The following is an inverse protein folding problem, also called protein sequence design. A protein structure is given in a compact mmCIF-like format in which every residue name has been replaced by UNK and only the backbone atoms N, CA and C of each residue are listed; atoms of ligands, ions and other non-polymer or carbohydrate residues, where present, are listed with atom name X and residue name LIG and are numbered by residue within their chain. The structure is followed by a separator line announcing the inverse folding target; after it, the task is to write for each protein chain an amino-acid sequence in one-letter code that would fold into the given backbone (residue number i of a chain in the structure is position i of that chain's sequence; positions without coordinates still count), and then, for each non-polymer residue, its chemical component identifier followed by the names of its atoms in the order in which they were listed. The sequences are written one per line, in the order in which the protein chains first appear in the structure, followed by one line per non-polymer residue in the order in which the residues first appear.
data_IF_253158394713
#
_entry.id   IF_253158394713
#
_cell.length_a   1.000
_cell.length_b   1.000
_cell.length_c   1.000
_cell.angle_alpha   90.00
_cell.angle_beta   90.00
_cell.angle_gamma   90.00
#
_symmetry.space_group_name_H-M   'P 1'
#
loop_
_entity.id
_entity.type
_entity.pdbx_description
1 polymer ?
#
# COMPACT_ATOMS: atom_id res chain seq x y z
N UNK A 1 -23.17 -12.11 -65.41
CA UNK A 1 -22.04 -11.78 -64.77
C UNK A 1 -22.36 -10.92 -63.63
N UNK A 2 -22.34 -11.39 -62.26
CA UNK A 2 -22.93 -10.55 -60.64
C UNK A 2 -21.71 -10.63 -60.22
N UNK A 3 -21.52 -9.34 -60.01
CA UNK A 3 -20.17 -8.46 -58.92
C UNK A 3 -20.83 -8.74 -57.44
N UNK A 4 -20.64 -9.77 -56.90
CA UNK A 4 -20.56 -9.77 -55.28
C UNK A 4 -19.51 -8.90 -54.83
N UNK A 5 -19.84 -7.33 -54.53
CA UNK A 5 -19.26 -7.15 -53.66
C UNK A 5 -19.18 -7.31 -52.16
N UNK A 6 -18.05 -7.58 -51.39
CA UNK A 6 -17.66 -8.15 -50.58
C UNK A 6 -17.39 -6.99 -49.43
N UNK A 7 -18.68 -6.25 -48.62
CA UNK A 7 -17.89 -5.28 -47.59
C UNK A 7 -17.76 -5.94 -46.29
N UNK A 8 -16.08 -5.95 -46.78
CA UNK A 8 -15.40 -6.53 -44.80
C UNK A 8 -15.91 -5.26 -44.13
N UNK A 9 -16.26 -5.54 -43.10
CA UNK A 9 -16.70 -4.96 -41.86
C UNK A 9 -15.80 -4.70 -41.09
N UNK A 10 -14.49 -3.90 -41.30
CA UNK A 10 -13.25 -3.33 -40.21
C UNK A 10 -14.03 -3.61 -38.77
N UNK A 11 -14.49 -3.74 -37.96
CA UNK A 11 -14.64 -4.38 -36.65
C UNK A 11 -13.40 -3.61 -36.00
N UNK A 12 -13.15 -1.80 -36.16
CA UNK A 12 -12.01 -1.23 -35.08
C UNK A 12 -12.75 -2.13 -33.75
N UNK A 13 -11.84 -2.64 -32.94
CA UNK A 13 -12.05 -2.89 -31.75
C UNK A 13 -11.11 -1.78 -31.19
N UNK A 14 -11.34 -0.61 -30.36
CA UNK A 14 -10.73 0.09 -29.56
C UNK A 14 -10.99 -0.36 -28.52
N UNK A 15 -9.83 -1.24 -28.31
CA UNK A 15 -9.63 -1.50 -26.76
C UNK A 15 -9.07 -0.32 -26.10
N UNK A 16 -10.13 0.39 -25.21
CA UNK A 16 -9.92 1.21 -24.90
C UNK A 16 -9.29 1.07 -23.45
N UNK A 17 -7.86 1.02 -23.43
CA UNK A 17 -7.05 1.01 -22.17
C UNK A 17 -7.53 2.19 -20.89
N UNK A 18 -8.44 1.41 -20.25
CA UNK A 18 -8.49 2.19 -19.17
C UNK A 18 -7.62 1.93 -18.38
N UNK A 19 -6.31 2.46 -18.42
CA UNK A 19 -5.20 2.89 -17.32
C UNK A 19 -5.95 3.57 -16.78
N UNK A 20 -6.04 2.53 -15.24
CA UNK A 20 -6.54 3.25 -14.04
C UNK A 20 -5.89 4.32 -13.61
N UNK A 21 -5.71 5.46 -14.30
CA UNK A 21 -4.85 6.89 -14.01
C UNK A 21 -5.05 6.74 -12.02
N UNK A 22 -4.66 6.17 -11.53
CA UNK A 22 -4.57 6.74 -10.00
C UNK A 22 -4.25 8.17 -9.97
N UNK A 23 -5.00 8.94 -9.76
CA UNK A 23 -5.32 9.94 -9.90
C UNK A 23 -4.66 10.83 -7.90
N UNK A 24 -3.32 10.10 -7.53
CA UNK A 24 -2.79 11.14 -6.78
C UNK A 24 -2.53 12.60 -7.71
N UNK A 25 -3.53 13.21 -6.01
CA UNK A 25 -3.89 14.86 -6.23
C UNK A 25 -2.51 15.30 -6.37
N UNK A 26 -1.59 16.01 -7.52
CA UNK A 26 -0.48 16.55 -7.02
C UNK A 26 -0.86 17.87 -5.56
N UNK A 27 -0.01 17.85 -4.57
CA UNK A 27 0.02 17.98 -3.78
C UNK A 27 1.23 19.31 -3.70
N UNK A 28 0.63 20.53 -3.28
CA UNK A 28 2.16 21.43 -3.22
C UNK A 28 1.70 22.06 -1.42
N UNK A 29 2.13 23.44 -1.36
CA UNK A 29 2.13 23.61 0.51
C UNK A 29 1.91 25.54 -0.45
N UNK A 30 1.34 25.77 0.19
CA UNK A 30 0.85 27.39 0.29
C UNK A 30 0.66 27.85 1.51
N UNK A 31 2.01 28.43 2.23
CA UNK A 31 2.31 29.27 3.19
C UNK A 31 2.37 27.76 4.63
N UNK A 32 0.89 27.97 5.24
CA UNK A 32 0.80 26.86 6.42
C UNK A 32 -0.28 25.66 5.97
N UNK A 33 -0.25 25.57 4.77
CA UNK A 33 -1.60 24.60 4.13
C UNK A 33 -0.83 23.97 2.52
N UNK A 34 -1.33 22.59 3.17
CA UNK A 34 -1.52 21.53 1.91
C UNK A 34 -2.60 21.65 0.96
N UNK A 35 -2.18 22.16 -0.18
CA UNK A 35 -2.99 22.58 -1.27
C UNK A 35 -3.07 21.57 -2.41
N UNK A 36 -4.06 21.21 -2.84
CA UNK A 36 -4.41 20.76 -4.49
C UNK A 36 -3.46 21.99 -5.51
N UNK A 37 -2.29 21.06 -6.18
CA UNK A 37 -1.57 21.88 -6.75
C UNK A 37 -2.15 22.52 -7.86
N UNK A 38 -3.13 21.98 -8.60
CA UNK A 38 -4.25 21.82 -9.84
C UNK A 38 -5.45 22.75 -9.10
N UNK A 39 -5.72 22.63 -8.17
CA UNK A 39 -7.09 23.53 -7.95
C UNK A 39 -7.06 24.88 -7.07
N UNK A 40 -5.56 24.60 -6.05
CA UNK A 40 -5.28 25.44 -5.10
C UNK A 40 -6.05 25.91 -3.90
N UNK A 41 -6.92 24.82 -4.33
CA UNK A 41 -8.01 24.19 -2.91
C UNK A 41 -6.99 24.04 -1.93
N UNK A 42 -7.50 23.43 -0.28
CA UNK A 42 -6.90 23.50 0.55
C UNK A 42 -7.01 21.96 0.97
N UNK A 43 -6.17 20.87 1.13
CA UNK A 43 -6.61 19.39 1.03
C UNK A 43 -6.25 19.43 2.72
N UNK A 44 -7.21 18.71 3.56
CA UNK A 44 -6.91 18.18 4.98
C UNK A 44 -7.34 16.98 4.74
N UNK A 45 -6.09 16.48 5.29
CA UNK A 45 -5.68 14.72 5.34
C UNK A 45 -6.16 14.04 6.97
N UNK A 46 -7.17 13.54 7.32
CA UNK A 46 -7.92 12.83 7.48
C UNK A 46 -7.24 11.38 8.05
N UNK A 47 -5.98 11.01 8.41
CA UNK A 47 -5.66 9.89 8.54
C UNK A 47 -5.61 8.78 9.54
N UNK A 48 -5.45 7.81 9.03
CA UNK A 48 -5.30 6.22 10.10
C UNK A 48 -4.39 5.36 9.78
N UNK A 49 -3.35 5.19 10.86
CA UNK A 49 -2.13 4.69 11.30
C UNK A 49 -2.39 3.23 11.19
N UNK A 50 -1.78 2.86 9.95
CA UNK A 50 -1.81 1.52 9.92
C UNK A 50 -0.39 1.01 9.51
N UNK A 51 -0.04 -0.35 11.11
CA UNK A 51 1.59 -0.59 10.97
C UNK A 51 1.65 -1.65 9.89
N UNK A 52 3.08 -1.40 9.24
CA UNK A 52 3.33 -2.91 8.79
C UNK A 52 5.31 -3.15 8.98
N UNK A 53 5.70 -1.97 9.87
CA UNK A 53 6.82 -2.28 10.62
C UNK A 53 7.29 -2.72 11.31
N UNK A 54 6.28 -3.98 12.07
CA UNK A 54 6.89 -4.92 12.70
C UNK A 54 7.26 -6.17 12.00
N UNK A 55 7.30 -7.42 13.38
CA UNK A 55 8.40 -8.43 12.56
C UNK A 55 7.78 -9.31 11.10
N UNK A 56 6.65 -9.30 10.77
CA UNK A 56 5.81 -9.89 9.86
C UNK A 56 6.29 -9.07 8.97
N UNK A 57 6.81 -7.76 8.66
CA UNK A 57 6.55 -6.72 7.69
C UNK A 57 5.43 -6.93 6.53
N UNK A 58 4.32 -7.07 7.13
CA UNK A 58 3.41 -7.15 6.66
C UNK A 58 2.48 -6.12 7.31
N UNK A 59 1.30 -5.46 6.30
CA UNK A 59 0.43 -4.53 7.24
C UNK A 59 -0.48 -5.22 7.90
N UNK A 60 -1.41 -5.17 9.59
CA UNK A 60 -1.93 -6.00 9.71
C UNK A 60 -3.72 -6.28 9.54
N UNK A 61 -3.95 -7.19 10.26
CA UNK A 61 -4.96 -7.75 9.59
C UNK A 61 -5.33 -8.06 8.40
N UNK A 62 -4.08 -8.58 7.68
CA UNK A 62 -4.90 -9.57 6.32
C UNK A 62 -5.06 -10.51 6.78
N UNK A 63 -4.36 -11.22 7.55
CA UNK A 63 -4.72 -12.64 8.21
C UNK A 63 -6.23 -12.79 8.85
N UNK A 64 -6.80 -11.80 8.60
CA UNK A 64 -8.18 -11.92 9.21
C UNK A 64 -9.09 -11.29 8.36
N UNK A 65 -8.83 -10.77 7.14
CA UNK A 65 -9.96 -10.18 6.33
C UNK A 65 -9.05 -10.00 5.42
N UNK A 66 -10.04 -10.07 4.15
CA UNK A 66 -9.48 -9.46 2.61
C UNK A 66 -9.31 -8.22 2.85
N UNK A 67 -7.56 -7.59 1.84
CA UNK A 67 -7.18 -5.75 1.62
C UNK A 67 -8.35 -5.12 1.28
N UNK A 68 -8.92 -5.59 0.67
CA UNK A 68 -9.51 -4.73 0.01
C UNK A 68 -10.98 -4.16 0.43
N UNK A 69 -11.31 -5.32 1.59
CA UNK A 69 -12.16 -4.98 2.64
C UNK A 69 -12.36 -4.15 3.57
N UNK A 70 -10.78 -4.00 3.79
CA UNK A 70 -10.35 -3.88 5.20
C UNK A 70 -9.96 -1.59 4.25
N UNK A 71 -9.49 -1.83 3.49
CA UNK A 71 -9.52 -0.36 2.70
C UNK A 71 -11.01 0.26 2.60
N UNK A 72 -12.30 -0.73 1.92
CA UNK A 72 -13.50 -0.03 2.24
C UNK A 72 -13.65 0.24 3.58
N UNK A 73 -13.03 -0.16 4.33
CA UNK A 73 -13.55 0.12 6.00
C UNK A 73 -13.16 1.64 6.45
N UNK A 74 -12.00 1.54 6.17
CA UNK A 74 -11.55 2.88 6.32
C UNK A 74 -12.26 4.20 5.34
N UNK A 75 -12.42 3.54 3.96
CA UNK A 75 -13.29 5.10 3.35
C UNK A 75 -14.74 4.68 4.14
N UNK A 76 -15.41 3.87 4.22
CA UNK A 76 -16.52 4.02 5.49
C UNK A 76 -16.53 4.49 6.33
N UNK A 77 -15.47 4.64 7.04
CA UNK A 77 -15.30 5.81 8.27
C UNK A 77 -14.76 7.08 8.02
N UNK A 78 -14.98 7.32 6.82
CA UNK A 78 -14.58 9.04 6.21
C UNK A 78 -13.21 9.20 6.40
N UNK A 79 -12.07 8.01 6.45
CA UNK A 79 -10.47 8.36 6.47
C UNK A 79 -10.55 9.07 4.52
N UNK A 80 -9.24 9.65 4.50
CA UNK A 80 -9.44 10.12 3.06
C UNK A 80 -7.43 9.65 2.67
N UNK A 81 -7.13 9.09 4.04
CA UNK A 81 -5.86 9.19 4.14
C UNK A 81 -5.70 8.11 5.23
N UNK A 82 -4.06 7.03 4.49
CA UNK A 82 -3.96 6.29 5.34
C UNK A 82 -2.22 6.72 5.99
N UNK A 83 -1.10 6.58 7.09
CA UNK A 83 -0.02 6.72 7.44
C UNK A 83 0.00 5.41 7.28
N UNK A 84 1.03 4.77 6.48
CA UNK A 84 1.47 3.47 6.08
C UNK A 84 2.75 3.52 6.62
N UNK A 85 3.32 2.67 7.76
CA UNK A 85 4.46 2.89 8.21
C UNK A 85 5.10 1.88 7.89
N UNK A 86 6.55 1.84 8.17
CA UNK A 86 7.37 0.68 7.47
C UNK A 86 9.06 0.65 7.99
N UNK A 87 9.97 0.01 7.83
CA UNK A 87 11.34 -0.22 8.67
C UNK A 87 11.97 -0.25 6.90
N UNK A 88 13.30 0.58 7.32
CA UNK A 88 14.27 0.75 6.12
C UNK A 88 14.94 -0.55 5.86
N UNK A 89 15.05 -1.73 6.87
CA UNK A 89 15.31 -2.80 6.19
C UNK A 89 14.23 -3.66 5.46
N UNK A 90 13.20 -3.20 5.36
CA UNK A 90 12.05 -4.04 4.61
C UNK A 90 12.59 -3.70 3.07
N UNK A 91 12.71 -2.60 2.70
CA UNK A 91 13.57 -2.23 1.18
C UNK A 91 14.97 -2.21 1.12
N UNK A 92 15.60 -2.04 2.22
CA UNK A 92 17.21 -2.04 2.29
C UNK A 92 17.83 -3.65 2.27
N UNK A 93 17.02 -4.81 3.22
CA UNK A 93 17.75 -5.80 3.57
C UNK A 93 16.71 -7.18 3.50
N UNK A 94 15.68 -6.91 3.38
CA UNK A 94 13.99 -7.88 2.88
C UNK A 94 13.19 -7.78 2.00
N UNK A 95 13.89 -6.42 1.41
CA UNK A 95 12.89 -6.74 -0.20
C UNK A 95 12.51 -7.57 -1.17
N UNK A 96 13.71 -8.55 -1.31
CA UNK A 96 13.49 -9.53 -1.97
C UNK A 96 12.99 -11.41 -1.46
N UNK A 97 13.05 -10.99 -0.33
CA UNK A 97 12.45 -11.94 0.91
C UNK A 97 10.52 -12.24 0.91
N UNK A 98 10.30 -13.42 0.23
CA UNK A 98 8.84 -13.91 0.28
C UNK A 98 7.97 -13.21 1.63
N UNK A 99 6.77 -13.19 1.58
CA UNK A 99 5.95 -13.20 2.66
C UNK A 99 5.78 -14.49 3.30
N UNK A 100 5.34 -15.13 2.63
CA UNK A 100 5.62 -16.67 2.94
C UNK A 100 7.07 -17.17 3.76
N UNK A 101 8.18 -16.82 3.36
CA UNK A 101 9.50 -17.05 3.84
C UNK A 101 9.73 -16.68 5.16
N UNK A 102 9.13 -15.07 5.15
CA UNK A 102 9.17 -14.75 6.88
C UNK A 102 8.47 -14.49 7.60
N UNK A 103 7.31 -15.73 6.89
CA UNK A 103 5.88 -16.19 8.15
C UNK A 103 6.78 -17.19 8.44
N UNK A 104 7.27 -18.10 7.75
CA UNK A 104 7.42 -19.60 8.25
C UNK A 104 9.23 -19.01 9.19
N UNK A 105 9.94 -17.90 8.86
CA UNK A 105 11.07 -17.88 9.79
C UNK A 105 10.98 -17.33 11.07
N UNK A 106 9.48 -16.51 11.47
CA UNK A 106 9.00 -15.97 12.21
C UNK A 106 8.04 -17.17 13.16
N UNK A 107 7.96 -18.69 12.77
CA UNK A 107 7.01 -19.36 13.05
C UNK A 107 5.02 -18.98 13.07
N UNK A 108 5.03 -17.96 12.33
CA UNK A 108 3.70 -17.37 12.25
C UNK A 108 2.33 -18.50 11.45
N UNK A 109 2.22 -19.65 11.67
CA UNK A 109 1.42 -20.39 11.20
C UNK A 109 0.25 -20.15 10.96
N UNK A 110 -0.66 -19.91 12.03
CA UNK A 110 -1.68 -19.16 12.21
C UNK A 110 -1.92 -18.34 11.81
N UNK A 111 -1.35 -17.55 11.53
CA UNK A 111 -1.78 -16.01 10.52
C UNK A 111 -1.20 -16.72 8.49
N UNK A 112 -0.20 -17.27 8.55
CA UNK A 112 0.06 -17.73 7.28
C UNK A 112 -1.12 -18.40 6.72
N UNK A 113 -1.78 -19.17 7.52
CA UNK A 113 -2.91 -19.82 7.37
C UNK A 113 -4.69 -18.73 7.25
N UNK A 114 -4.31 -17.64 7.88
CA UNK A 114 -5.47 -16.96 7.79
C UNK A 114 -5.16 -15.91 6.52
N UNK A 115 -3.65 -15.93 6.17
CA UNK A 115 -2.96 -14.77 4.72
C UNK A 115 -3.65 -15.96 3.52
N UNK A 116 -3.45 -17.19 3.56
CA UNK A 116 -4.12 -18.32 2.64
C UNK A 116 -5.32 -18.15 1.80
N UNK A 117 -5.89 -17.42 3.59
CA UNK A 117 -7.78 -17.82 3.26
C UNK A 117 -8.22 -16.82 2.47
N UNK A 118 -7.63 -15.28 2.93
CA UNK A 118 -8.11 -14.05 3.31
C UNK A 118 -7.64 -13.47 2.11
N UNK A 119 -6.16 -13.47 1.83
CA UNK A 119 -5.16 -12.89 0.97
C UNK A 119 -4.15 -13.96 0.45
N UNK A 120 -4.74 -14.86 -0.37
CA UNK A 120 -3.91 -15.59 -0.74
C UNK A 120 -2.56 -15.23 -1.73
N UNK A 121 -2.89 -13.87 -2.41
CA UNK A 121 -1.95 -13.70 -3.20
C UNK A 121 -0.42 -13.03 -2.69
N UNK A 122 -0.69 -12.38 -1.10
CA UNK A 122 0.54 -11.71 -1.08
C UNK A 122 1.51 -13.13 -0.63
N UNK A 123 1.10 -14.29 -0.28
CA UNK A 123 2.11 -14.95 0.33
C UNK A 123 3.09 -15.35 -0.48
N UNK A 124 3.01 -15.11 -2.13
CA UNK A 124 4.20 -15.87 -3.20
C UNK A 124 4.85 -13.90 -3.74
N UNK A 125 4.66 -12.79 -2.91
CA UNK A 125 4.91 -12.04 -3.40
C UNK A 125 6.30 -11.57 -2.31
N UNK A 126 7.21 -10.76 -2.78
CA UNK A 126 8.47 -10.64 -1.92
C UNK A 126 8.09 -9.23 -1.03
N UNK A 127 8.20 -9.02 0.37
CA UNK A 127 7.45 -8.04 1.12
C UNK A 127 7.81 -6.52 0.69
N UNK A 128 8.64 -6.34 -0.68
CA UNK A 128 8.79 -4.86 -1.59
C UNK A 128 7.42 -4.60 -2.25
N UNK A 129 7.10 -6.20 -2.97
CA UNK A 129 5.99 -6.35 -3.72
C UNK A 129 4.75 -6.37 -2.80
N UNK A 130 4.23 -6.99 -1.97
CA UNK A 130 2.98 -6.90 -0.93
C UNK A 130 2.78 -5.73 -0.10
N UNK A 131 3.97 -4.73 -0.25
CA UNK A 131 3.71 -3.15 0.18
C UNK A 131 3.45 -2.96 -0.79
N UNK A 132 3.67 -2.82 -2.07
CA UNK A 132 3.72 -1.92 -3.41
C UNK A 132 1.70 -2.06 -3.15
N UNK A 133 1.38 -3.51 -3.86
CA UNK A 133 0.25 -3.95 -3.64
C UNK A 133 -0.94 -3.14 -2.54
N UNK A 134 -0.09 -3.18 -1.61
CA UNK A 134 -1.07 -2.51 -0.48
C UNK A 134 -1.41 -1.10 -0.61
N UNK A 135 -0.05 -0.31 -0.96
CA UNK A 135 -0.39 1.23 -1.70
C UNK A 135 -1.60 1.17 -3.28
N UNK A 136 -1.38 0.32 -4.07
CA UNK A 136 -2.14 0.04 -5.01
C UNK A 136 -3.62 -0.09 -4.58
N UNK A 137 -3.83 -0.63 -3.61
CA UNK A 137 -5.54 -1.02 -3.63
C UNK A 137 -5.75 0.34 -2.28
N UNK A 138 -5.00 0.60 -2.14
CA UNK A 138 -5.67 2.05 -1.12
C UNK A 138 -5.67 3.21 -1.95
N UNK A 139 -5.05 3.27 -3.40
CA UNK A 139 -4.91 4.76 -4.14
C UNK A 139 -6.14 4.01 -4.59
N UNK A 140 -6.52 3.10 -5.19
CA UNK A 140 -7.67 3.00 -6.29
C UNK A 140 -8.56 2.83 -5.41
N UNK A 141 -8.80 2.63 -4.00
CA UNK A 141 -9.97 2.74 -3.02
C UNK A 141 -10.08 4.25 -2.92
N UNK A 142 -9.35 5.55 -3.09
CA UNK A 142 -9.27 7.19 -3.12
C UNK A 142 -8.58 7.72 -2.13
N UNK A 143 -7.88 6.66 -1.59
CA UNK A 143 -7.24 6.66 0.16
C UNK A 143 -5.75 7.74 -0.43
N UNK A 144 -5.50 8.87 -0.05
CA UNK A 144 -3.93 8.82 0.04
C UNK A 144 -3.19 7.91 1.03
N UNK A 145 -1.74 8.27 0.95
CA UNK A 145 -0.71 7.11 1.68
C UNK A 145 0.25 8.06 1.73
N UNK A 146 0.52 8.15 3.40
CA UNK A 146 1.46 8.99 3.66
C UNK A 146 2.80 7.75 4.01
N UNK A 147 3.91 7.25 3.42
CA UNK A 147 4.79 6.05 3.41
C UNK A 147 5.86 7.04 4.86
N UNK A 148 5.52 6.08 6.19
CA UNK A 148 6.52 6.63 7.12
C UNK A 148 7.57 5.59 7.26
N UNK A 149 8.51 6.07 6.98
CA UNK A 149 10.07 5.65 7.70
C UNK A 149 9.55 5.20 9.10
N UNK A 150 9.17 4.32 9.72
CA UNK A 150 8.94 4.22 11.49
C UNK A 150 10.10 3.95 12.15
N UNK A 151 11.12 3.29 11.91
CA UNK A 151 11.77 3.02 12.13
C UNK A 151 13.17 1.56 11.33
N UNK A 152 14.38 1.77 11.65
CA UNK A 152 15.24 1.02 11.01
C UNK A 152 15.28 -0.71 10.82
N UNK A 153 14.38 -1.14 12.08
CA UNK A 153 14.68 -2.53 12.11
C UNK A 153 13.25 -2.79 12.47
N UNK A 154 12.69 -4.37 11.74
CA UNK A 154 11.08 -4.60 11.87
C UNK A 154 11.16 -5.12 12.92
N UNK A 155 10.28 -3.85 13.84
CA UNK A 155 10.06 -4.69 15.30
C UNK A 155 8.78 -3.93 15.58
N UNK A 156 8.44 -4.19 17.03
CA UNK A 156 7.26 -3.00 17.60
C UNK A 156 8.65 -2.08 18.01
N UNK A 157 8.05 -0.62 17.64
CA UNK A 157 8.78 0.56 17.66
C UNK A 157 8.63 1.32 19.23
N UNK A 158 9.39 1.96 19.68
CA UNK A 158 9.23 3.38 20.94
C UNK A 158 9.42 2.48 22.03
N UNK A 159 10.42 1.18 21.97
CA UNK A 159 10.22 1.22 23.69
C UNK A 159 11.77 1.63 24.06
N UNK A 160 11.71 2.27 25.05
CA UNK A 160 12.76 3.10 25.71
C UNK A 160 14.02 2.18 26.12
N UNK A 161 14.27 0.79 25.60
CA UNK A 161 15.66 -0.17 25.96
C UNK A 161 15.96 -1.07 24.93
N UNK A 162 15.12 -0.72 23.67
CA UNK A 162 15.75 -1.22 22.26
C UNK A 162 16.24 -0.58 21.58
N UNK A 163 16.35 0.55 21.72
CA UNK A 163 17.16 2.15 20.64
C UNK A 163 16.14 2.24 19.55
N UNK A 164 15.23 1.00 19.36
CA UNK A 164 14.66 1.42 17.95
C UNK A 164 13.35 2.22 17.70
N UNK A 165 13.98 3.29 16.53
CA UNK A 165 12.68 4.31 16.51
C UNK A 165 13.98 5.58 17.31
N UNK A 166 14.60 5.54 18.45
CA UNK A 166 15.63 6.29 18.52
C UNK A 166 16.60 6.49 17.99
N UNK A 167 16.64 7.17 16.89
CA UNK A 167 17.62 7.57 16.35
C UNK A 167 18.88 8.05 17.20
N UNK A 168 20.18 7.34 17.42
CA UNK A 168 21.20 7.93 18.04
C UNK A 168 21.83 8.99 17.20
N UNK A 169 21.32 9.70 16.92
CA UNK A 169 21.63 10.95 15.65
C UNK A 169 21.05 12.05 15.32
N UNK A 170 19.93 12.46 16.34
CA UNK A 170 19.22 13.74 16.52
C UNK A 170 19.87 14.15 17.80
N UNK A 171 21.21 14.86 17.84
CA UNK A 171 21.40 15.26 19.14
C UNK A 171 21.48 16.77 18.18
N UNK A 172 20.56 17.94 18.12
CA UNK A 172 20.78 19.37 17.54
C UNK A 172 21.97 20.07 18.20
#
# INVERSE_FOLDING_TARGET
MEITTQFGFVVLAFISFFSSLSYSLPLSTNGRWIVDSATGRRVKLVCVNWPSHTQSMLIEGLDRRPLKDLANEVVRLRFNCVRLTYATHMFTRYANRTVEENFDLLDLRAAKVGLAFHNPFVLNMTIFEAYEAVVDVLGTSGLMVIADNHISQPRWCCSLEDGNGRTRGYSV
#
